data_IF_227375659284
#
_entry.id   IF_227375659284
#
_cell.length_a   1.000
_cell.length_b   1.000
_cell.length_c   1.000
_cell.angle_alpha   90.00
_cell.angle_beta   90.00
_cell.angle_gamma   90.00
#
_symmetry.space_group_name_H-M   'P 1'
#
loop_
_entity.id
_entity.type
_entity.pdbx_description
1 polymer ?
#
# COMPACT_ATOMS: atom_id res chain seq x y z
N UNK A 1 20.27 11.75 19.58
CA UNK A 1 19.26 12.18 19.74
C UNK A 1 18.96 13.26 18.95
N UNK A 2 18.60 13.11 17.69
CA UNK A 2 18.16 14.19 16.36
C UNK A 2 17.07 15.39 17.06
N UNK A 3 17.29 16.45 17.19
CA UNK A 3 16.14 17.57 17.37
C UNK A 3 15.49 17.25 16.32
N UNK A 4 14.36 17.32 15.98
CA UNK A 4 12.92 17.47 15.40
C UNK A 4 12.59 18.92 15.25
N UNK A 5 13.09 20.24 14.78
CA UNK A 5 12.76 21.16 14.68
C UNK A 5 11.68 21.62 13.64
N UNK A 6 10.41 21.99 14.68
CA UNK A 6 9.33 21.84 13.73
C UNK A 6 9.58 23.76 13.14
N UNK A 7 9.22 23.42 11.91
CA UNK A 7 9.19 24.91 11.00
C UNK A 7 8.51 26.24 11.44
N UNK A 8 9.24 27.28 11.73
CA UNK A 8 7.81 28.26 11.83
C UNK A 8 6.53 28.51 11.10
N UNK A 9 5.01 28.50 11.82
CA UNK A 9 4.13 28.20 11.24
C UNK A 9 3.66 29.52 10.33
N UNK A 10 2.92 29.51 9.30
CA UNK A 10 2.05 30.52 8.56
C UNK A 10 1.10 31.28 9.60
N UNK A 11 1.17 31.51 10.52
CA UNK A 11 0.00 32.15 11.12
C UNK A 11 -1.23 31.59 11.04
N UNK A 12 -1.72 30.09 10.63
CA UNK A 12 -2.85 29.59 10.65
C UNK A 12 -2.55 28.29 11.67
N UNK A 13 -3.76 28.19 12.79
CA UNK A 13 -3.74 27.02 13.79
C UNK A 13 -4.14 25.96 12.64
N UNK A 14 -3.16 25.23 13.45
CA UNK A 14 -3.55 23.51 12.81
C UNK A 14 -4.43 22.84 13.64
N UNK A 15 -4.91 22.47 13.35
CA UNK A 15 -6.54 21.49 14.59
C UNK A 15 -6.20 20.19 14.49
N UNK A 16 -5.99 19.43 13.42
CA UNK A 16 -6.18 18.11 13.41
C UNK A 16 -4.69 18.01 12.02
N UNK A 17 -4.25 16.55 12.58
CA UNK A 17 -3.13 16.32 11.33
C UNK A 17 -3.64 14.59 10.86
N UNK A 18 -3.78 14.61 9.37
CA UNK A 18 -3.98 13.73 8.97
C UNK A 18 -2.67 12.97 8.04
N UNK A 19 -2.45 11.28 8.40
CA UNK A 19 -1.50 11.17 8.23
C UNK A 19 -1.57 9.78 6.86
N UNK A 20 -1.25 9.47 5.66
CA UNK A 20 -1.62 8.53 5.63
C UNK A 20 -0.47 7.14 5.96
N UNK A 21 -0.98 6.13 5.41
CA UNK A 21 -0.35 5.19 6.18
C UNK A 21 1.19 4.29 5.22
N UNK A 22 0.74 4.41 4.25
CA UNK A 22 1.89 3.87 3.02
C UNK A 22 2.65 4.83 2.67
N UNK A 23 4.26 4.73 2.73
CA UNK A 23 5.31 5.82 2.42
C UNK A 23 5.25 6.84 3.73
N UNK A 24 4.63 7.01 4.50
CA UNK A 24 5.11 7.77 5.81
C UNK A 24 4.76 7.20 6.83
N UNK A 25 3.95 6.51 7.10
CA UNK A 25 3.62 5.68 8.74
C UNK A 25 4.26 4.36 8.49
N UNK A 26 4.16 3.34 6.96
CA UNK A 26 4.50 2.04 6.87
C UNK A 26 5.45 2.53 5.88
N UNK A 27 6.88 1.60 5.74
CA UNK A 27 7.47 1.77 4.77
C UNK A 27 7.38 0.74 3.82
N UNK A 28 6.97 0.99 2.35
CA UNK A 28 7.04 0.16 1.25
C UNK A 28 7.95 0.07 0.01
N UNK A 29 7.85 -1.23 -0.08
CA UNK A 29 8.68 -2.16 -1.40
C UNK A 29 8.28 -2.90 -2.26
N UNK A 30 7.43 -2.01 -3.48
CA UNK A 30 6.78 -2.88 -4.30
C UNK A 30 7.57 -3.79 -4.68
N UNK A 31 9.18 -3.85 -5.10
CA UNK A 31 9.93 -4.46 -5.93
C UNK A 31 9.74 -5.81 -5.10
N UNK A 32 9.65 -6.02 -3.83
CA UNK A 32 9.54 -7.31 -3.49
C UNK A 32 8.35 -7.88 -3.48
N UNK A 33 6.93 -7.36 -3.68
CA UNK A 33 5.97 -8.06 -4.30
C UNK A 33 5.95 -8.56 -5.78
N UNK A 34 6.76 -7.44 -6.45
CA UNK A 34 7.02 -7.31 -7.52
C UNK A 34 7.70 -9.14 -7.74
N UNK A 35 8.76 -9.27 -7.34
CA UNK A 35 9.54 -10.72 -7.60
C UNK A 35 8.94 -11.61 -7.05
N UNK A 36 7.91 -11.40 -5.79
CA UNK A 36 7.81 -12.41 -5.38
C UNK A 36 6.00 -12.96 -6.47
N UNK A 37 5.70 -12.53 -6.96
CA UNK A 37 4.53 -12.67 -8.18
C UNK A 37 5.71 -13.62 -9.42
N UNK A 38 6.84 -12.95 -9.61
CA UNK A 38 7.81 -13.41 -10.74
C UNK A 38 8.03 -14.45 -10.18
N UNK A 39 8.23 -15.09 -8.62
CA UNK A 39 8.25 -16.35 -8.30
C UNK A 39 6.99 -17.28 -8.50
N UNK A 40 5.86 -16.71 -8.55
CA UNK A 40 4.78 -17.49 -8.54
C UNK A 40 4.29 -18.06 -9.78
N UNK A 41 5.55 -17.39 -10.66
CA UNK A 41 4.85 -17.97 -12.04
C UNK A 41 4.44 -16.89 -12.90
N UNK A 42 4.06 -15.23 -12.27
CA UNK A 42 3.66 -14.57 -13.58
C UNK A 42 4.48 -14.33 -14.52
N UNK A 43 3.75 -14.46 -15.66
CA UNK A 43 4.94 -13.52 -16.83
C UNK A 43 4.64 -12.43 -17.48
N UNK A 44 5.23 -11.63 -17.34
CA UNK A 44 5.30 -10.44 -17.80
C UNK A 44 4.75 -9.52 -16.45
N UNK A 45 5.23 -9.94 -15.26
CA UNK A 45 4.65 -9.03 -14.04
C UNK A 45 4.84 -7.88 -14.16
N UNK A 46 5.64 -7.34 -14.73
CA UNK A 46 6.12 -5.41 -15.12
C UNK A 46 4.41 -4.99 -15.66
N UNK A 47 4.15 -5.24 -16.61
CA UNK A 47 3.39 -5.34 -17.64
C UNK A 47 1.85 -5.33 -16.76
N UNK A 48 1.43 -6.83 -16.49
CA UNK A 48 1.01 -7.27 -16.18
C UNK A 48 0.22 -6.78 -14.89
N UNK A 49 1.35 -6.05 -13.35
CA UNK A 49 0.90 -5.32 -12.57
C UNK A 49 0.95 -3.93 -12.89
N UNK A 50 1.39 -3.55 -13.65
CA UNK A 50 1.24 -2.38 -14.41
C UNK A 50 -0.32 -2.30 -14.68
N UNK A 51 -0.60 -2.74 -15.19
CA UNK A 51 -2.39 -3.33 -15.79
C UNK A 51 -2.87 -3.29 -14.09
N UNK A 52 -2.40 -4.15 -13.41
CA UNK A 52 -3.23 -4.18 -11.88
C UNK A 52 -3.39 -2.98 -11.67
N UNK A 53 -1.71 -1.90 -11.55
CA UNK A 53 -1.63 -0.68 -10.55
C UNK A 53 -2.31 0.77 -11.71
N UNK A 54 -2.81 -0.14 -13.03
CA UNK A 54 -2.53 1.52 -13.55
C UNK A 54 -2.86 2.14 -12.60
N UNK A 55 -2.90 3.71 -12.29
CA UNK A 55 -3.32 4.91 -11.46
C UNK A 55 -4.39 5.77 -12.65
N UNK A 56 -4.81 5.10 -14.01
CA UNK A 56 -5.76 5.80 -14.61
C UNK A 56 -7.08 4.55 -15.02
N UNK A 57 -7.85 5.05 -14.22
CA UNK A 57 -9.27 4.06 -14.64
C UNK A 57 -9.47 4.42 -15.57
N UNK A 58 -9.81 3.84 -16.46
CA UNK A 58 -10.87 4.57 -17.43
C UNK A 58 -12.09 4.62 -17.13
N UNK A 59 -13.24 4.89 -16.96
CA UNK A 59 -14.63 4.78 -16.94
C UNK A 59 -15.20 3.60 -16.98
N UNK A 60 -15.07 2.79 -16.73
CA UNK A 60 -16.00 1.32 -17.08
C UNK A 60 -14.44 0.08 -17.06
N UNK A 61 -13.65 0.41 -17.19
CA UNK A 61 -12.49 -0.55 -16.80
C UNK A 61 -11.42 0.01 -15.96
N UNK A 62 -11.87 -0.27 -14.56
CA UNK A 62 -11.36 -0.40 -13.40
C UNK A 62 -10.79 -1.58 -13.03
N UNK A 63 -9.36 -1.03 -12.49
CA UNK A 63 -8.26 -2.34 -12.37
C UNK A 63 -8.45 -3.36 -11.41
N UNK A 64 -8.53 -4.56 -11.70
CA UNK A 64 -8.72 -5.53 -10.06
C UNK A 64 -7.93 -4.48 -8.65
N UNK A 65 -7.10 -4.09 -9.02
CA UNK A 65 -6.37 -3.08 -7.93
C UNK A 65 -7.53 -2.45 -7.00
N UNK A 66 -7.88 -1.69 -8.32
CA UNK A 66 -8.27 -0.33 -7.95
C UNK A 66 -10.26 -0.53 -7.26
N UNK A 67 -10.73 -1.71 -7.38
CA UNK A 67 -12.08 -2.62 -7.25
C UNK A 67 -11.90 -2.50 -5.51
N UNK A 68 -10.48 -3.42 -5.43
CA UNK A 68 -10.07 -4.29 -4.31
C UNK A 68 -10.04 -2.99 -3.18
N UNK A 69 -8.83 -1.97 -3.63
CA UNK A 69 -8.38 -1.11 -2.55
C UNK A 69 -9.90 0.13 -2.62
N UNK A 70 -10.56 0.76 -3.35
CA UNK A 70 -11.81 0.57 -2.96
C UNK A 70 -13.00 0.45 -1.96
N UNK A 71 -12.89 -1.14 -1.60
CA UNK A 71 -13.66 -2.33 -1.10
C UNK A 71 -14.44 -2.47 -1.76
N UNK A 72 -14.88 -2.77 -3.14
CA UNK A 72 -15.99 -3.08 -3.88
C UNK A 72 -16.07 -4.40 -3.94
N UNK A 73 -14.83 -5.13 -3.89
CA UNK A 73 -14.65 -6.40 -3.80
C UNK A 73 -13.72 -7.11 -3.31
N UNK A 74 -13.82 -8.14 -2.53
CA UNK A 74 -13.44 -8.57 -1.35
C UNK A 74 -11.89 -9.92 -2.13
N UNK A 75 -11.46 -9.86 -0.59
CA UNK A 75 -10.33 -10.71 -0.63
C UNK A 75 -9.86 -12.16 -1.77
N UNK A 76 -11.52 -12.70 -1.88
CA UNK A 76 -11.63 -14.05 -2.44
C UNK A 76 -11.35 -13.43 -4.03
N UNK A 77 -12.70 -12.45 -4.63
CA UNK A 77 -12.49 -12.27 -5.60
C UNK A 77 -11.22 -11.25 -6.32
N UNK A 78 -10.32 -11.26 -5.53
CA UNK A 78 -9.14 -10.33 -5.46
C UNK A 78 -7.84 -11.17 -6.18
N UNK A 79 -7.88 -12.91 -5.44
CA UNK A 79 -7.33 -13.85 -5.29
C UNK A 79 -7.47 -14.54 -6.85
N UNK A 80 -8.64 -14.90 -6.80
CA UNK A 80 -8.89 -15.28 -8.36
C UNK A 80 -9.02 -14.29 -9.50
N UNK A 81 -9.05 -13.36 -9.37
CA UNK A 81 -8.44 -12.65 -10.40
C UNK A 81 -6.81 -12.54 -10.86
N UNK A 82 -5.92 -12.59 -9.92
CA UNK A 82 -4.80 -12.82 -9.68
C UNK A 82 -4.13 -13.87 -10.66
N UNK A 83 -5.35 -15.30 -10.34
CA UNK A 83 -4.89 -16.53 -10.28
C UNK A 83 -4.89 -16.57 -11.93
N UNK A 84 -6.29 -15.56 -12.84
CA UNK A 84 -6.63 -15.49 -13.71
C UNK A 84 -5.13 -15.10 -15.01
N UNK A 85 -4.95 -13.58 -13.85
CA UNK A 85 -3.91 -13.46 -14.55
C UNK A 85 -2.60 -13.62 -14.54
N UNK A 86 -2.33 -14.82 -13.65
CA UNK A 86 -0.92 -15.70 -13.75
C UNK A 86 -1.49 -17.00 -14.95
N UNK A 87 -2.37 -17.12 -15.01
CA UNK A 87 -2.60 -18.46 -15.96
C UNK A 87 -2.24 -20.10 -14.95
N UNK A 88 -2.34 -20.10 -13.46
CA UNK A 88 -2.25 -21.49 -12.92
C UNK A 88 -2.95 -21.47 -11.86
N UNK A 89 -2.81 -21.95 -10.92
CA UNK A 89 -3.60 -22.46 -9.75
C UNK A 89 -2.85 -22.14 -8.64
N UNK A 90 -2.82 -21.32 -7.72
CA UNK A 90 -2.02 -20.49 -6.81
C UNK A 90 -2.97 -20.81 -6.19
N UNK A 91 -2.11 -20.91 -4.01
CA UNK A 91 -2.82 -21.39 -3.01
C UNK A 91 -2.90 -19.73 -2.57
N UNK A 92 -4.11 -19.16 -1.73
CA UNK A 92 -4.08 -18.05 -1.21
C UNK A 92 -3.54 -17.78 0.02
N UNK A 93 -2.84 -18.58 0.35
CA UNK A 93 -1.36 -18.00 1.25
C UNK A 93 -0.26 -17.54 0.75
N UNK A 94 -0.20 -18.09 -0.66
CA UNK A 94 1.13 -17.53 -1.59
C UNK A 94 0.57 -16.31 -2.36
N UNK A 95 -0.51 -15.81 -2.43
CA UNK A 95 -1.27 -14.39 -3.04
C UNK A 95 -0.96 -13.60 -1.76
N UNK A 96 -1.04 -14.13 -0.78
CA UNK A 96 -1.50 -13.24 0.37
C UNK A 96 0.21 -12.54 0.94
N UNK A 97 1.15 -13.52 0.72
CA UNK A 97 2.39 -13.89 0.87
C UNK A 97 2.86 -12.74 0.15
N UNK A 98 2.37 -13.27 -1.38
CA UNK A 98 3.25 -11.88 -2.09
C UNK A 98 3.14 -10.80 -2.59
N UNK A 99 1.53 -10.44 -2.11
CA UNK A 99 0.41 -9.04 -1.88
C UNK A 99 1.61 -8.28 -0.97
N UNK A 100 1.15 -8.69 0.22
CA UNK A 100 1.96 -8.07 1.82
C UNK A 100 3.40 -7.98 1.62
N UNK A 101 4.19 -9.00 1.17
CA UNK A 101 5.35 -8.73 1.00
C UNK A 101 6.56 -7.56 0.97
N UNK A 102 5.46 -6.26 -0.06
CA UNK A 102 5.60 -4.81 0.17
C UNK A 102 5.62 -3.87 1.46
N UNK A 103 4.79 -4.51 2.34
CA UNK A 103 4.89 -4.13 3.58
C UNK A 103 6.08 -4.33 4.41
N UNK A 104 7.00 -3.62 4.62
CA UNK A 104 7.97 -3.41 5.38
C UNK A 104 7.80 -3.25 7.27
N UNK A 105 8.54 -2.51 7.57
CA UNK A 105 8.34 -1.75 8.70
C UNK A 105 7.27 -0.53 9.27
N UNK A 106 7.00 -0.63 10.22
CA UNK A 106 6.69 1.00 10.70
C UNK A 106 8.00 1.13 12.22
N UNK A 107 8.32 2.17 11.47
CA UNK A 107 9.69 2.60 12.11
C UNK A 107 9.29 2.91 13.81
N UNK A 108 9.89 2.50 14.92
CA UNK A 108 9.40 3.02 16.24
C UNK A 108 10.04 4.75 16.78
N UNK A 109 10.24 5.41 15.85
CA UNK A 109 10.45 6.54 15.52
C UNK A 109 8.86 7.19 15.58
N UNK A 110 8.04 6.89 14.35
CA UNK A 110 6.73 7.08 14.11
C UNK A 110 5.97 6.78 15.29
N UNK A 111 6.12 5.86 16.34
CA UNK A 111 4.80 5.88 17.72
C UNK A 111 5.18 7.24 18.28
N UNK A 112 6.76 7.44 18.22
CA UNK A 112 7.39 8.57 19.10
C UNK A 112 6.60 9.82 18.47
N UNK A 113 6.79 10.32 17.39
CA UNK A 113 6.35 11.22 17.08
C UNK A 113 5.12 11.60 17.11
N UNK A 114 4.04 10.64 17.01
CA UNK A 114 2.74 10.72 16.84
C UNK A 114 2.23 10.94 18.36
N UNK A 115 2.99 10.04 19.51
CA UNK A 115 2.48 10.50 20.48
C UNK A 115 3.17 11.71 21.09
N UNK A 116 3.82 12.10 20.83
CA UNK A 116 4.48 13.66 21.06
C UNK A 116 3.15 14.74 20.11
N UNK A 117 2.48 14.66 19.16
CA UNK A 117 1.30 15.54 18.66
C UNK A 117 0.49 15.03 19.49
N UNK A 118 -0.21 13.88 19.39
CA UNK A 118 -1.59 13.36 20.29
C UNK A 118 -2.01 14.52 21.49
N UNK A 119 -0.91 15.21 22.11
CA UNK A 119 -1.29 16.24 23.29
C UNK A 119 -1.95 17.26 22.66
N UNK A 120 -1.19 17.69 21.29
CA UNK A 120 -1.10 19.18 20.72
C UNK A 120 -2.33 19.37 19.90
N UNK A 121 -2.19 18.04 19.03
CA UNK A 121 -3.50 17.72 17.84
C UNK A 121 -4.33 17.06 17.40
N UNK A 122 -5.45 16.93 17.54
CA UNK A 122 -6.44 15.35 16.39
C UNK A 122 -5.36 14.69 15.86
N UNK A 123 -5.32 13.48 16.51
CA UNK A 123 -4.71 12.73 14.94
C UNK A 123 -5.53 11.87 14.21
#
# INVERSE_FOLDING_TARGET
MRNVKLLPGTGKRTEAIIFDLGGVLLNLDFEKSINEFIRLGFKDVREQLSILLSAQPTPGNESLFHLYEKGLIGSERFRDGLRDLAGNDIADQDIDRAWTSMLLDIHSENAQVLDSLKGSYRL
#
